data_IF_954203403209
#
_entry.id   IF_954203403209
#
_cell.length_a   1.000
_cell.length_b   1.000
_cell.length_c   1.000
_cell.angle_alpha   90.00
_cell.angle_beta   90.00
_cell.angle_gamma   90.00
#
_symmetry.space_group_name_H-M   'P 1'
#
loop_
_entity.id
_entity.type
_entity.pdbx_description
1 polymer ?
#
# COMPACT_ATOMS: atom_id res chain seq x y z
N UNK A 1 -18.55 -7.97 3.20
CA UNK A 1 -17.32 -7.48 2.05
C UNK A 1 -17.67 -6.76 0.74
N UNK A 2 -16.73 -6.47 0.44
CA UNK A 2 -16.92 -5.30 -0.34
C UNK A 2 -15.72 -4.61 -1.13
N UNK A 3 -15.63 -5.95 -1.96
CA UNK A 3 -14.26 -5.49 -3.06
C UNK A 3 -14.48 -4.75 -3.84
N UNK A 4 -15.98 -5.09 -4.02
CA UNK A 4 -16.73 -4.21 -5.53
C UNK A 4 -16.27 -2.37 -4.69
N UNK A 5 -16.49 -2.32 -3.47
CA UNK A 5 -16.52 -1.18 -3.08
C UNK A 5 -15.18 -0.26 -3.45
N UNK A 6 -13.79 -1.13 -3.15
CA UNK A 6 -12.51 -0.80 -2.93
C UNK A 6 -12.05 -0.90 -3.84
N UNK A 7 -12.81 -1.86 -4.80
CA UNK A 7 -11.88 -1.58 -6.56
C UNK A 7 -12.64 -0.39 -7.39
N UNK A 8 -13.61 0.46 -6.79
CA UNK A 8 -14.03 1.49 -7.24
C UNK A 8 -13.24 2.37 -6.32
N UNK A 9 -12.92 2.56 -5.70
CA UNK A 9 -12.11 3.51 -5.08
C UNK A 9 -11.07 3.51 -4.74
N UNK A 10 -10.19 2.84 -5.83
CA UNK A 10 -8.83 2.55 -5.90
C UNK A 10 -8.78 3.19 -7.21
N UNK A 11 -10.04 3.14 -7.89
CA UNK A 11 -9.86 3.65 -9.36
C UNK A 11 -10.69 5.20 -9.48
N UNK A 12 -11.13 5.99 -8.52
CA UNK A 12 -11.26 7.25 -8.14
C UNK A 12 -10.07 7.67 -7.43
N UNK A 13 -9.44 6.81 -7.10
CA UNK A 13 -7.91 7.69 -6.32
C UNK A 13 -7.06 7.43 -7.19
N UNK A 14 -6.59 6.83 -8.24
CA UNK A 14 -6.06 6.69 -9.47
C UNK A 14 -4.95 5.45 -9.04
N UNK A 15 -5.19 4.26 -8.11
CA UNK A 15 -4.01 3.79 -7.98
C UNK A 15 -4.06 2.68 -8.86
N UNK A 16 -3.08 2.37 -9.14
CA UNK A 16 -2.51 1.74 -10.40
C UNK A 16 -2.78 0.16 -9.55
N UNK A 17 -3.28 -1.02 -10.57
CA UNK A 17 -2.79 -2.06 -9.89
C UNK A 17 -1.77 -2.98 -9.86
N UNK A 18 -0.83 -2.10 -10.46
CA UNK A 18 0.80 -3.15 -10.36
C UNK A 18 1.17 -2.07 -8.88
N UNK A 19 0.56 -0.41 -8.51
CA UNK A 19 1.08 -0.59 -6.89
C UNK A 19 0.47 -1.48 -6.19
N UNK A 20 -1.17 -1.68 -6.47
CA UNK A 20 -1.68 -2.71 -5.22
C UNK A 20 -0.97 -3.63 -5.40
N UNK A 21 -0.54 -4.40 -5.98
CA UNK A 21 0.55 -5.32 -6.30
C UNK A 21 1.58 -5.62 -5.62
N UNK A 22 2.55 -4.04 -5.38
CA UNK A 22 3.51 -3.93 -4.85
C UNK A 22 3.28 -3.75 -3.16
N UNK A 23 2.49 -3.06 -3.08
CA UNK A 23 2.04 -3.33 -1.72
C UNK A 23 1.55 -5.04 -0.75
N UNK A 24 1.20 -5.66 -1.99
CA UNK A 24 1.16 -7.16 -1.33
C UNK A 24 2.66 -7.36 -0.45
N UNK A 25 3.81 -6.66 -1.85
CA UNK A 25 5.10 -7.71 -2.03
C UNK A 25 5.92 -7.37 -0.86
N UNK A 26 5.70 -6.49 -0.91
CA UNK A 26 6.82 -5.36 -0.75
C UNK A 26 6.43 -4.51 0.77
N UNK A 27 5.26 -4.12 0.93
CA UNK A 27 4.54 -3.56 1.62
C UNK A 27 4.63 -3.90 3.09
N UNK A 28 5.10 -2.72 4.39
CA UNK A 28 4.93 -2.56 5.26
C UNK A 28 3.81 -2.98 6.03
N UNK A 29 3.63 -3.86 7.31
CA UNK A 29 2.14 -3.91 7.75
C UNK A 29 2.51 -3.38 9.45
N UNK A 30 1.38 -2.41 9.45
CA UNK A 30 1.40 -1.79 10.61
C UNK A 30 -0.17 -2.54 11.40
N UNK A 31 -0.66 -2.64 12.44
CA UNK A 31 -1.60 -3.31 12.93
C UNK A 31 -1.81 -2.12 14.22
N UNK A 32 -3.31 -2.49 13.89
CA UNK A 32 -3.99 -0.63 14.75
C UNK A 32 -4.23 -1.01 16.30
N UNK A 33 -4.57 -2.77 16.67
CA UNK A 33 -4.55 -3.15 17.64
C UNK A 33 -6.16 -3.46 17.49
N UNK A 34 -6.99 -3.43 16.48
CA UNK A 34 -8.05 -3.59 16.84
C UNK A 34 -8.86 -4.09 15.60
N UNK A 35 -8.04 -5.23 15.06
CA UNK A 35 -8.90 -6.02 14.30
C UNK A 35 -8.25 -5.21 12.78
N UNK A 36 -7.77 -4.53 12.65
CA UNK A 36 -7.45 -3.76 11.23
C UNK A 36 -5.71 -3.46 11.34
N UNK A 37 -5.22 -3.93 9.49
CA UNK A 37 -4.30 -3.70 9.67
C UNK A 37 -3.59 -3.14 8.29
N UNK A 38 -2.74 -1.91 8.76
CA UNK A 38 -2.30 -0.70 7.28
C UNK A 38 -1.19 -1.28 6.83
N UNK A 39 -1.24 -1.32 5.02
CA UNK A 39 0.14 -2.02 4.11
C UNK A 39 0.34 -0.68 3.76
N UNK A 40 1.46 -0.25 4.05
CA UNK A 40 1.81 0.88 3.20
C UNK A 40 3.53 0.95 2.56
N UNK A 41 4.05 1.54 1.69
CA UNK A 41 5.51 1.75 1.65
C UNK A 41 6.09 2.25 2.18
N UNK A 42 7.41 1.14 3.37
CA UNK A 42 7.76 1.91 4.30
C UNK A 42 9.43 2.29 3.95
N UNK A 43 10.39 2.84 4.44
CA UNK A 43 12.03 3.14 3.72
C UNK A 43 12.28 1.78 3.52
N UNK A 44 11.93 0.84 4.70
CA UNK A 44 12.57 -0.41 4.33
C UNK A 44 11.82 -1.12 2.89
N UNK A 45 10.63 -0.75 2.38
CA UNK A 45 9.69 -1.38 1.22
C UNK A 45 10.35 -1.08 0.25
N UNK A 46 10.87 0.75 0.31
CA UNK A 46 11.15 1.38 -0.86
C UNK A 46 12.52 0.37 -1.18
N UNK A 47 13.43 0.22 -0.69
CA UNK A 47 14.88 -0.27 -0.51
C UNK A 47 14.98 -1.52 -0.64
N UNK A 48 13.93 -2.68 -0.43
CA UNK A 48 13.33 -3.88 -0.79
C UNK A 48 12.80 -3.49 -2.44
N UNK A 49 12.47 -2.68 -3.14
CA UNK A 49 12.02 -2.82 -4.35
C UNK A 49 13.22 -2.18 -4.57
N UNK A 50 13.82 -1.45 -4.06
CA UNK A 50 15.03 -1.16 -5.58
C UNK A 50 16.17 -1.87 -5.87
N UNK A 51 16.27 -2.70 -4.73
CA UNK A 51 16.96 -3.87 -5.19
C UNK A 51 16.00 -4.89 -5.83
N UNK A 52 14.99 -5.23 -5.87
CA UNK A 52 14.46 -6.39 -6.53
C UNK A 52 14.60 -5.42 -7.74
N UNK A 53 13.78 -4.58 -8.05
CA UNK A 53 12.72 -4.09 -9.48
C UNK A 53 14.20 -2.51 -10.21
N UNK A 54 14.91 -2.35 -9.06
CA UNK A 54 15.74 -1.27 -9.37
C UNK A 54 15.55 0.29 -9.30
N UNK A 55 16.10 1.06 -9.14
CA UNK A 55 16.05 2.02 -8.66
C UNK A 55 15.41 2.97 -9.55
N UNK A 56 15.77 2.75 -11.27
CA UNK A 56 14.91 3.31 -12.13
C UNK A 56 13.30 3.29 -11.97
N UNK A 57 13.37 2.11 -11.92
CA UNK A 57 11.84 1.56 -11.79
C UNK A 57 11.14 1.96 -10.73
N UNK A 58 11.54 2.07 -9.78
CA UNK A 58 11.58 2.77 -8.26
C UNK A 58 10.83 4.40 -9.02
N UNK A 59 12.35 4.80 -8.99
CA UNK A 59 12.31 6.29 -9.66
C UNK A 59 10.72 6.68 -10.09
N UNK A 60 10.70 6.11 -10.86
CA UNK A 60 9.19 6.24 -11.89
C UNK A 60 7.90 6.19 -11.20
N UNK A 61 8.28 5.74 -10.57
CA UNK A 61 6.73 4.92 -9.81
C UNK A 61 6.83 6.12 -8.09
N UNK A 62 7.90 6.69 -8.22
CA UNK A 62 7.85 7.60 -6.78
C UNK A 62 6.42 8.05 -6.11
N UNK A 63 5.73 8.60 -7.22
CA UNK A 63 4.34 9.34 -6.58
C UNK A 63 3.59 8.78 -5.89
N UNK A 64 3.71 7.10 -6.40
CA UNK A 64 2.90 5.93 -6.11
C UNK A 64 3.25 5.67 -4.81
N UNK A 65 4.47 5.80 -3.88
CA UNK A 65 4.85 4.97 -2.69
C UNK A 65 4.06 5.62 -1.94
N UNK A 66 3.10 6.75 -1.81
CA UNK A 66 2.40 7.25 -0.68
C UNK A 66 0.92 6.39 -0.46
N UNK A 67 0.75 5.21 -1.49
CA UNK A 67 -0.06 4.92 -1.37
C UNK A 67 -0.45 3.54 -0.27
N UNK A 68 -1.80 3.34 0.54
CA UNK A 68 -1.61 2.62 1.49
C UNK A 68 -3.28 1.90 1.32
N UNK A 69 -3.05 0.47 1.82
CA UNK A 69 -4.72 -0.32 2.15
C UNK A 69 -4.76 -0.43 3.53
N UNK A 70 -6.19 -0.54 4.06
CA UNK A 70 -6.33 -1.41 4.80
C UNK A 70 -7.26 -2.37 4.99
N UNK A 71 -6.99 -3.81 5.54
CA UNK A 71 -7.32 -4.99 5.45
C UNK A 71 -7.98 -5.16 7.00
N UNK A 72 -8.56 -5.94 6.87
CA UNK A 72 -9.02 -6.87 8.17
C UNK A 72 -8.51 -7.97 8.65
N UNK A 73 -7.80 -8.35 9.94
CA UNK A 73 -7.24 -9.45 10.21
C UNK A 73 -8.24 -10.14 9.73
N UNK A 74 -9.10 -10.44 10.41
CA UNK A 74 -9.83 -11.20 10.44
C UNK A 74 -10.57 -12.25 9.36
N UNK A 75 -10.42 -11.57 7.97
CA UNK A 75 -10.78 -12.07 6.65
C UNK A 75 -9.67 -11.62 5.39
N UNK A 76 -9.22 -10.82 5.98
CA UNK A 76 -8.07 -10.18 5.10
C UNK A 76 -8.39 -9.14 4.02
N UNK A 77 -10.22 -8.96 4.14
CA UNK A 77 -10.66 -8.18 2.89
C UNK A 77 -10.07 -6.75 3.10
N UNK A 78 -9.97 -6.26 1.64
CA UNK A 78 -9.61 -4.91 1.57
C UNK A 78 -10.78 -3.87 2.56
N UNK A 79 -10.51 -3.06 2.97
CA UNK A 79 -11.60 -2.26 3.90
C UNK A 79 -11.39 -0.65 3.13
N UNK A 80 -10.58 -0.17 2.80
CA UNK A 80 -10.73 1.29 2.14
C UNK A 80 -8.49 0.92 1.64
N UNK A 81 -8.90 1.90 0.14
CA UNK A 81 -7.32 2.38 0.00
C UNK A 81 -6.93 4.06 -0.01
N UNK A 82 -5.70 4.44 -0.36
CA UNK A 82 -6.12 5.99 0.16
C UNK A 82 -4.53 6.24 -0.06
N UNK A 83 -4.31 7.56 -0.03
CA UNK A 83 -2.92 8.33 0.07
C UNK A 83 -2.42 8.50 1.06
N UNK A 84 -1.24 8.52 1.52
CA UNK A 84 -1.08 9.31 2.35
C UNK A 84 -0.80 10.39 2.71
N UNK A 85 -0.88 11.68 3.53
CA UNK A 85 -0.54 12.86 3.08
C UNK A 85 0.77 13.21 3.25
N UNK A 86 1.46 12.21 3.93
CA UNK A 86 2.98 12.27 4.03
C UNK A 86 3.60 10.93 4.54
N UNK A 87 4.62 10.98 4.60
CA UNK A 87 5.00 9.32 4.61
C UNK A 87 4.88 8.77 6.06
N UNK A 88 4.76 7.66 6.98
CA UNK A 88 4.87 7.19 7.89
C UNK A 88 6.14 7.67 8.30
N UNK A 89 6.42 8.43 9.60
CA UNK A 89 7.70 7.88 10.36
C UNK A 89 7.94 6.66 10.52
N UNK A 90 9.45 6.31 10.47
CA UNK A 90 9.99 5.23 10.69
C UNK A 90 10.11 5.12 12.38
N UNK A 91 9.92 3.95 13.05
CA UNK A 91 10.54 4.12 14.24
C UNK A 91 11.33 2.95 14.35
#
# INVERSE_FOLDING_TARGET
>A
MDTKHASIRAQQRCIPPLVDRWLDEFGEEEHDGHGYVRIYFSHRSVREMERTLGRQCVCLFKRYLHAYRIESCADGATITKGWLTRRIPRR
#
